data_IF_399021425526
#
_entry.id   IF_399021425526
#
_cell.length_a   1.000
_cell.length_b   1.000
_cell.length_c   1.000
_cell.angle_alpha   90.00
_cell.angle_beta   90.00
_cell.angle_gamma   90.00
#
_symmetry.space_group_name_H-M   'P 1'
#
loop_
_entity.id
_entity.type
_entity.pdbx_description
1 polymer ?
#
# COMPACT_ATOMS: atom_id res chain seq x y z
N UNK A 1 28.51 45.27 -30.44
CA UNK A 1 28.55 43.72 -30.97
C UNK A 1 26.89 43.15 -30.76
N UNK A 2 26.95 43.09 -32.25
CA UNK A 2 25.43 41.86 -32.62
C UNK A 2 24.94 40.66 -32.11
N UNK A 3 24.55 40.50 -31.28
CA UNK A 3 24.29 39.14 -30.31
C UNK A 3 23.10 38.27 -31.70
N UNK A 4 23.82 37.33 -32.35
CA UNK A 4 23.20 36.69 -32.86
C UNK A 4 21.55 35.49 -32.43
N UNK A 5 20.51 35.67 -32.60
CA UNK A 5 20.09 34.54 -31.77
C UNK A 5 19.81 33.36 -32.90
N UNK A 6 20.32 31.85 -32.61
CA UNK A 6 20.20 31.28 -33.10
C UNK A 6 19.02 30.44 -32.79
N UNK A 7 17.55 30.56 -33.16
CA UNK A 7 16.33 29.81 -32.65
C UNK A 7 16.86 28.07 -33.69
N UNK A 8 16.92 27.32 -32.14
CA UNK A 8 16.65 25.74 -32.60
C UNK A 8 15.85 25.50 -33.15
N UNK A 9 15.48 24.72 -34.15
CA UNK A 9 14.37 23.71 -34.44
C UNK A 9 14.08 22.89 -33.16
N UNK A 10 13.09 22.96 -32.24
CA UNK A 10 12.99 21.85 -31.83
C UNK A 10 11.60 21.03 -32.63
N UNK A 11 12.61 19.69 -33.18
CA UNK A 11 11.65 18.42 -34.02
C UNK A 11 10.92 17.71 -32.96
N UNK A 12 9.54 17.89 -32.80
CA UNK A 12 8.93 17.10 -32.41
C UNK A 12 9.00 15.96 -33.31
N UNK A 13 9.61 14.87 -33.07
CA UNK A 13 9.20 13.47 -34.12
C UNK A 13 7.97 12.99 -33.44
N UNK A 14 6.89 12.97 -32.85
CA UNK A 14 5.58 12.06 -32.99
C UNK A 14 5.97 10.78 -33.67
N UNK A 15 6.91 10.06 -33.55
CA UNK A 15 6.38 9.09 -34.59
C UNK A 15 5.74 8.13 -33.99
N UNK A 16 4.35 7.84 -34.60
CA UNK A 16 3.88 6.26 -34.29
C UNK A 16 5.23 5.10 -34.72
N UNK A 17 5.70 4.84 -33.37
CA UNK A 17 6.72 3.88 -33.69
C UNK A 17 5.69 2.51 -33.37
N UNK A 18 5.77 1.53 -34.34
CA UNK A 18 4.81 -0.12 -34.05
C UNK A 18 5.13 0.08 -32.94
N UNK A 19 4.28 -0.81 -32.14
CA UNK A 19 5.37 -1.77 -30.93
C UNK A 19 6.13 -3.23 -31.40
N UNK A 20 5.58 -3.18 -32.54
CA UNK A 20 6.50 -4.58 -33.10
C UNK A 20 7.04 -4.45 -34.54
N UNK A 21 7.97 -4.75 -34.87
CA UNK A 21 8.66 -5.19 -36.05
C UNK A 21 8.33 -6.51 -36.65
N UNK A 22 8.88 -6.76 -38.20
CA UNK A 22 8.43 -7.74 -38.63
C UNK A 22 8.72 -8.98 -38.20
N UNK A 23 10.29 -9.25 -37.59
CA UNK A 23 11.23 -10.02 -37.11
C UNK A 23 10.06 -10.39 -35.89
N UNK A 24 9.68 -9.43 -35.11
CA UNK A 24 8.65 -9.80 -33.74
C UNK A 24 7.64 -10.44 -34.26
N UNK A 25 6.54 -10.06 -35.50
CA UNK A 25 5.80 -10.46 -35.86
C UNK A 25 5.66 -12.19 -36.39
N UNK A 26 7.13 -12.34 -36.69
CA UNK A 26 7.03 -13.50 -37.81
C UNK A 26 8.01 -14.88 -36.93
N UNK A 27 8.90 -14.15 -36.09
CA UNK A 27 9.71 -15.13 -35.36
C UNK A 27 9.08 -15.11 -33.60
N UNK A 28 8.38 -14.43 -33.05
CA UNK A 28 7.58 -14.94 -31.72
C UNK A 28 6.72 -15.85 -31.76
N UNK A 29 7.28 -16.69 -30.83
CA UNK A 29 6.69 -18.10 -30.20
C UNK A 29 5.32 -17.39 -29.02
N UNK A 30 4.22 -16.83 -30.35
CA UNK A 30 3.17 -16.82 -28.77
C UNK A 30 2.36 -17.56 -28.35
N UNK A 31 2.62 -18.99 -28.67
CA UNK A 31 2.28 -19.87 -27.98
C UNK A 31 2.71 -20.19 -26.49
N UNK A 32 4.23 -20.03 -26.51
CA UNK A 32 5.20 -19.89 -25.59
C UNK A 32 4.85 -18.45 -24.38
N UNK A 33 4.54 -17.40 -25.30
CA UNK A 33 3.70 -16.26 -24.60
C UNK A 33 2.38 -16.06 -23.64
N UNK A 34 1.93 -17.35 -24.56
CA UNK A 34 0.49 -17.33 -24.02
C UNK A 34 1.37 -18.40 -22.72
N UNK A 35 1.58 -19.38 -22.43
CA UNK A 35 1.71 -20.40 -21.37
C UNK A 35 2.61 -19.72 -20.13
N UNK A 36 3.18 -18.58 -20.50
CA UNK A 36 4.01 -17.41 -19.56
C UNK A 36 2.70 -16.99 -19.05
N UNK A 37 1.69 -16.15 -19.60
CA UNK A 37 0.89 -15.44 -19.29
C UNK A 37 -0.15 -16.01 -18.03
N UNK A 38 -0.21 -17.47 -18.91
CA UNK A 38 -1.47 -18.40 -18.12
C UNK A 38 -0.65 -18.96 -16.81
N UNK A 39 0.35 -18.74 -16.66
CA UNK A 39 1.15 -19.89 -15.82
C UNK A 39 1.59 -18.89 -14.01
N UNK A 40 1.42 -17.40 -15.25
CA UNK A 40 1.58 -16.48 -14.13
C UNK A 40 0.49 -15.62 -13.13
N UNK A 41 -0.76 -16.44 -13.98
CA UNK A 41 -1.99 -15.88 -13.50
C UNK A 41 -2.43 -14.47 -13.76
N UNK A 42 -1.59 -14.49 -15.19
CA UNK A 42 -2.16 -12.41 -16.00
C UNK A 42 -2.91 -12.74 -16.84
N UNK A 43 -3.92 -11.52 -16.66
CA UNK A 43 -5.22 -11.29 -17.27
C UNK A 43 -4.62 -11.92 -19.06
N UNK A 44 -5.67 -12.28 -19.66
CA UNK A 44 -5.09 -12.22 -20.89
C UNK A 44 -5.39 -11.43 -21.92
N UNK A 45 -3.76 -11.38 -22.37
CA UNK A 45 -3.79 -10.01 -23.57
C UNK A 45 -4.41 -9.50 -24.37
N UNK A 46 -4.64 -8.18 -24.22
CA UNK A 46 -5.49 -7.41 -25.53
C UNK A 46 -4.25 -7.66 -26.73
N UNK A 47 -4.35 -8.11 -27.91
CA UNK A 47 -3.55 -9.03 -29.02
C UNK A 47 -4.14 -7.92 -30.16
N UNK A 48 -5.26 -6.89 -29.81
CA UNK A 48 -5.43 -6.07 -31.09
C UNK A 48 -4.05 -5.03 -31.38
N UNK A 49 -3.51 -4.53 -30.87
CA UNK A 49 -2.71 -3.25 -31.08
C UNK A 49 -1.50 -4.54 -31.71
N UNK A 50 -1.17 -5.81 -31.36
CA UNK A 50 -0.11 -6.67 -32.21
C UNK A 50 -0.39 -6.78 -33.50
N UNK A 51 -2.17 -7.05 -33.52
CA UNK A 51 -2.35 -7.52 -34.52
C UNK A 51 -2.51 -5.91 -35.54
N UNK A 52 -2.74 -4.94 -35.45
CA UNK A 52 -2.69 -3.87 -35.98
C UNK A 52 -1.18 -3.47 -36.85
N UNK A 53 -0.18 -3.61 -35.65
CA UNK A 53 1.25 -3.33 -35.89
C UNK A 53 1.68 -4.54 -36.72
N UNK A 54 1.46 -5.80 -36.77
CA UNK A 54 1.64 -6.49 -37.95
C UNK A 54 1.33 -6.41 -39.18
N UNK A 55 0.12 -6.01 -39.16
CA UNK A 55 -0.66 -5.67 -40.42
C UNK A 55 -0.34 -4.69 -41.14
N UNK A 56 0.47 -3.80 -41.07
CA UNK A 56 1.06 -2.48 -41.02
C UNK A 56 2.56 -3.39 -41.96
N UNK A 57 2.39 -4.31 -41.77
CA UNK A 57 4.35 -4.86 -42.41
C UNK A 57 3.84 -5.77 -43.20
N UNK A 58 2.28 -5.91 -43.59
CA UNK A 58 1.85 -6.85 -44.40
C UNK A 58 2.36 -8.30 -43.97
N UNK A 59 1.81 -8.61 -42.43
CA UNK A 59 1.84 -9.65 -41.88
C UNK A 59 0.75 -9.81 -41.07
N UNK A 60 -0.11 -11.22 -40.96
CA UNK A 60 -1.36 -11.23 -40.46
C UNK A 60 -1.01 -12.56 -39.15
N UNK A 61 -0.60 -11.62 -38.23
CA UNK A 61 -0.58 -12.55 -37.13
C UNK A 61 -1.94 -13.22 -36.38
N UNK A 62 -1.58 -14.55 -36.41
CA UNK A 62 -2.57 -15.49 -35.65
C UNK A 62 -2.64 -15.60 -34.02
N UNK A 63 -3.18 -15.58 -33.88
CA UNK A 63 -3.51 -15.09 -32.66
C UNK A 63 -4.01 -16.75 -31.37
N UNK A 64 -4.22 -17.94 -32.37
CA UNK A 64 -4.72 -19.06 -31.70
C UNK A 64 -3.83 -19.86 -31.27
N UNK A 65 -1.83 -19.65 -31.54
CA UNK A 65 -1.24 -20.29 -31.16
C UNK A 65 -1.30 -19.62 -29.19
N UNK A 66 -1.44 -18.53 -28.99
CA UNK A 66 -1.21 -17.39 -27.85
C UNK A 66 -2.45 -17.74 -27.04
N UNK A 67 -3.78 -17.91 -27.24
CA UNK A 67 -4.73 -18.30 -26.51
C UNK A 67 -4.68 -19.51 -26.31
N UNK A 68 -4.46 -20.49 -27.08
CA UNK A 68 -3.74 -22.20 -26.46
C UNK A 68 -2.89 -22.04 -25.77
N UNK A 69 -1.89 -21.34 -25.56
CA UNK A 69 -0.62 -21.79 -24.90
C UNK A 69 -0.72 -20.94 -23.26
N UNK A 70 -1.85 -19.87 -23.22
CA UNK A 70 -2.36 -19.84 -22.02
C UNK A 70 -3.64 -20.37 -21.41
N UNK A 71 -4.26 -21.17 -22.26
CA UNK A 71 -4.97 -22.09 -20.97
C UNK A 71 -3.97 -23.15 -20.86
N UNK A 72 -3.14 -23.64 -21.71
CA UNK A 72 -2.05 -24.82 -21.05
C UNK A 72 -1.16 -23.90 -19.93
N UNK A 73 -1.12 -22.81 -20.16
CA UNK A 73 -0.38 -22.11 -18.61
C UNK A 73 -1.47 -21.99 -17.51
N UNK A 74 -2.98 -21.66 -17.55
CA UNK A 74 -3.70 -20.75 -16.84
C UNK A 74 -3.90 -22.87 -16.46
N UNK A 75 -4.08 -23.71 -16.61
CA UNK A 75 -3.86 -25.12 -15.90
C UNK A 75 -3.02 -24.99 -14.77
N UNK A 76 -1.82 -25.04 -15.07
CA UNK A 76 -0.50 -25.03 -13.85
C UNK A 76 -0.95 -24.34 -12.78
N UNK A 77 -1.15 -23.16 -13.30
CA UNK A 77 -1.70 -21.40 -12.29
C UNK A 77 -3.11 -22.37 -11.67
N UNK A 78 -3.98 -22.84 -12.17
CA UNK A 78 -5.50 -22.76 -11.31
C UNK A 78 -4.77 -24.41 -11.23
N UNK A 79 -4.15 -25.39 -10.65
CA UNK A 79 -4.08 -26.69 -10.47
C UNK A 79 -2.37 -26.65 -8.92
N UNK A 80 -3.09 -25.66 -8.00
CA UNK A 80 -1.60 -25.64 -7.36
C UNK A 80 -1.27 -26.90 -6.42
N UNK A 81 -0.03 -26.99 -6.35
CA UNK A 81 0.45 -28.24 -5.89
C UNK A 81 0.84 -28.69 -4.44
N UNK A 82 0.40 -29.54 -3.86
CA UNK A 82 1.07 -30.34 -2.34
C UNK A 82 2.00 -29.22 -1.99
N UNK A 83 3.27 -29.15 -2.43
CA UNK A 83 3.96 -28.19 -1.59
C UNK A 83 3.67 -26.49 -1.72
N UNK A 84 3.33 -26.01 -2.45
CA UNK A 84 2.36 -24.87 -2.83
C UNK A 84 1.65 -24.35 -1.33
N UNK A 85 0.41 -25.35 -1.56
CA UNK A 85 0.01 -25.64 -0.12
C UNK A 85 0.61 -25.91 1.55
N UNK A 86 1.32 -26.58 1.44
CA UNK A 86 1.87 -26.70 2.93
C UNK A 86 3.34 -25.47 3.19
N UNK A 87 3.24 -24.63 1.82
CA UNK A 87 4.21 -23.27 2.26
C UNK A 87 2.80 -22.40 2.74
N UNK A 88 2.08 -22.57 1.90
CA UNK A 88 0.83 -21.71 2.58
C UNK A 88 0.23 -21.86 3.97
N UNK A 89 -0.02 -23.20 4.33
CA UNK A 89 -0.24 -23.72 6.06
C UNK A 89 0.66 -23.28 6.64
N UNK A 90 2.18 -23.34 6.40
CA UNK A 90 3.38 -22.98 7.08
C UNK A 90 3.11 -21.25 7.40
N UNK A 91 2.73 -21.00 6.59
CA UNK A 91 2.70 -19.35 6.50
C UNK A 91 1.17 -19.26 6.99
N UNK A 92 0.74 -19.72 7.70
CA UNK A 92 -0.70 -19.08 7.97
C UNK A 92 -1.74 -18.53 7.21
N UNK A 93 -1.52 -18.96 5.91
CA UNK A 93 -2.37 -18.50 5.03
C UNK A 93 -4.05 -18.58 5.53
N UNK A 94 -4.76 -18.02 4.93
CA UNK A 94 -6.39 -18.24 5.21
C UNK A 94 -6.75 -18.96 3.57
N UNK A 95 -7.80 -19.52 3.87
CA UNK A 95 -8.66 -19.94 2.39
C UNK A 95 -8.94 -19.22 1.50
N UNK A 96 -9.22 -17.87 2.00
CA UNK A 96 -9.51 -16.73 0.69
C UNK A 96 -8.67 -16.48 0.08
N UNK A 97 -7.17 -16.68 0.39
CA UNK A 97 -6.21 -16.35 -0.46
C UNK A 97 -6.21 -17.42 -1.32
N UNK A 98 -6.34 -18.85 -2.16
CA UNK A 98 -6.04 -19.25 -2.59
C UNK A 98 -7.37 -19.60 -2.99
N UNK A 99 -8.66 -19.19 -2.91
CA UNK A 99 -9.82 -19.13 -3.52
C UNK A 99 -9.95 -17.84 -4.42
N UNK A 100 -9.00 -16.53 -4.29
CA UNK A 100 -8.91 -15.51 -4.92
C UNK A 100 -8.74 -15.99 -6.63
N UNK A 101 -8.22 -16.84 -6.68
CA UNK A 101 -7.67 -17.53 -8.33
C UNK A 101 -8.80 -18.01 -8.98
N UNK A 102 -9.98 -18.50 -8.21
CA UNK A 102 -10.90 -18.65 -8.92
C UNK A 102 -11.62 -17.96 -9.97
N UNK A 103 -11.46 -16.26 -10.36
CA UNK A 103 -12.04 -15.60 -10.80
C UNK A 103 -10.85 -15.44 -12.46
N UNK A 104 -9.88 -15.54 -12.31
CA UNK A 104 -8.70 -15.76 -13.25
C UNK A 104 -9.28 -17.21 -13.75
N UNK A 105 -9.44 -17.83 -13.35
CA UNK A 105 -9.30 -19.54 -13.27
C UNK A 105 -10.78 -19.77 -14.42
N UNK A 106 -11.58 -19.06 -13.98
CA UNK A 106 -12.41 -18.87 -14.63
C UNK A 106 -12.66 -17.91 -16.23
N UNK A 107 -12.02 -16.91 -16.16
CA UNK A 107 -11.75 -16.20 -17.74
C UNK A 107 -11.09 -16.67 -18.35
N UNK A 108 -9.90 -18.06 -17.72
CA UNK A 108 -9.24 -18.61 -18.74
C UNK A 108 -10.00 -20.23 -19.37
N UNK A 109 -11.59 -20.52 -18.94
CA UNK A 109 -11.55 -21.54 -18.85
C UNK A 109 -11.44 -22.54 -18.09
N UNK A 110 -10.64 -22.92 -17.41
CA UNK A 110 -10.16 -23.77 -16.26
C UNK A 110 -10.68 -23.62 -15.27
N UNK A 111 -10.28 -25.05 -14.55
CA UNK A 111 -11.33 -24.89 -13.33
C UNK A 111 -9.86 -25.08 -12.40
N UNK A 112 -10.73 -24.46 -11.32
CA UNK A 112 -9.63 -24.05 -10.01
C UNK A 112 -9.16 -25.54 -9.25
N UNK A 113 -8.47 -26.17 -9.08
CA UNK A 113 -8.16 -27.58 -8.87
C UNK A 113 -7.38 -27.63 -7.23
N UNK A 114 -8.37 -27.66 -6.24
CA UNK A 114 -7.92 -27.41 -4.77
C UNK A 114 -7.03 -28.20 -3.78
N UNK A 115 -7.36 -30.03 -4.60
CA UNK A 115 -7.34 -31.06 -3.60
C UNK A 115 -5.90 -31.58 -3.37
N UNK A 116 -4.70 -31.10 -4.02
CA UNK A 116 -2.91 -31.30 -3.98
C UNK A 116 -2.83 -29.92 -2.76
N UNK A 117 -3.34 -28.64 -3.53
CA UNK A 117 -3.26 -27.37 -2.21
C UNK A 117 -3.61 -27.71 -0.56
N UNK A 118 -5.09 -28.20 -0.49
CA UNK A 118 -5.58 -28.09 0.24
C UNK A 118 -5.19 -29.63 1.24
N UNK A 119 -4.50 -30.62 0.94
CA UNK A 119 -4.03 -31.68 1.70
C UNK A 119 -2.48 -30.97 2.26
N UNK A 120 -1.84 -30.33 1.34
CA UNK A 120 -0.15 -29.92 1.74
C UNK A 120 -0.54 -28.57 2.66
N UNK A 121 -1.78 -27.95 2.50
CA UNK A 121 -1.96 -26.91 3.63
C UNK A 121 -2.12 -27.10 4.62
N UNK A 122 -3.18 -28.62 4.79
CA UNK A 122 -3.62 -29.39 6.13
C UNK A 122 -2.11 -30.01 6.50
N UNK A 123 -1.44 -29.99 5.98
CA UNK A 123 0.16 -30.90 6.95
C UNK A 123 0.88 -29.57 7.59
N UNK A 124 0.66 -28.18 6.58
CA UNK A 124 2.17 -27.29 6.64
C UNK A 124 0.89 -26.23 8.09
N UNK A 125 -0.29 -26.45 8.17
CA UNK A 125 -1.03 -25.20 9.30
C UNK A 125 -0.38 -25.79 10.79
N UNK A 126 -0.16 -27.14 10.70
CA UNK A 126 -0.10 -27.63 11.83
C UNK A 126 1.16 -26.91 12.50
N UNK A 127 2.49 -26.80 11.77
CA UNK A 127 3.81 -25.85 11.82
C UNK A 127 3.42 -24.30 12.26
N UNK A 128 2.35 -23.81 11.78
CA UNK A 128 2.00 -22.60 12.26
C UNK A 128 1.45 -22.58 13.29
N UNK A 129 -0.02 -23.26 13.17
CA UNK A 129 -0.64 -23.65 14.47
C UNK A 129 -0.24 -24.63 16.25
N UNK A 130 1.37 -23.73 16.37
CA UNK A 130 1.75 -24.04 17.90
C UNK A 130 1.46 -23.43 18.60
N UNK A 131 1.43 -24.00 19.91
CA UNK A 131 1.39 -23.14 21.16
C UNK A 131 2.35 -21.85 21.39
N UNK A 132 3.82 -22.00 21.09
CA UNK A 132 4.66 -20.88 20.62
C UNK A 132 4.18 -19.44 19.95
N UNK A 133 3.63 -20.05 18.40
CA UNK A 133 3.17 -19.55 17.51
C UNK A 133 2.37 -18.43 18.11
N UNK A 134 0.91 -19.04 19.14
CA UNK A 134 -0.15 -18.46 19.38
C UNK A 134 0.44 -17.88 20.64
N UNK A 135 1.01 -17.77 21.86
CA UNK A 135 2.30 -17.22 22.49
C UNK A 135 2.43 -16.08 21.95
N UNK A 136 3.53 -15.93 20.98
CA UNK A 136 3.87 -15.38 20.27
C UNK A 136 2.95 -13.81 19.64
N UNK A 137 1.89 -14.49 19.03
CA UNK A 137 1.02 -13.60 18.44
C UNK A 137 0.62 -12.65 20.00
N UNK A 138 -0.09 -13.89 20.73
CA UNK A 138 -0.57 -12.68 21.90
C UNK A 138 0.36 -11.42 22.47
N UNK A 139 1.58 -12.00 22.90
CA UNK A 139 2.91 -10.97 23.02
C UNK A 139 2.83 -10.03 22.44
N UNK A 140 2.69 -9.63 20.79
CA UNK A 140 2.32 -9.09 20.39
C UNK A 140 1.13 -7.92 20.21
N UNK A 141 0.17 -8.22 20.96
CA UNK A 141 -1.07 -7.77 20.92
C UNK A 141 -2.46 -8.24 19.50
N UNK A 142 -1.34 -9.20 18.61
CA UNK A 142 -1.99 -9.45 17.71
C UNK A 142 -3.60 -10.13 17.58
N UNK A 143 -4.77 -10.48 17.01
CA UNK A 143 -5.38 -10.83 16.82
C UNK A 143 -5.07 -12.22 16.51
N UNK A 144 -5.83 -13.59 17.23
CA UNK A 144 -5.24 -14.81 17.01
C UNK A 144 -6.52 -14.98 15.58
N UNK A 145 -5.46 -15.47 14.49
CA UNK A 145 -6.08 -15.88 13.05
C UNK A 145 -6.98 -17.14 12.90
N UNK A 146 -8.20 -16.80 12.34
CA UNK A 146 -9.13 -18.03 12.39
C UNK A 146 -8.80 -18.87 11.22
N UNK A 147 -7.48 -19.03 11.68
CA UNK A 147 -6.45 -20.68 10.21
C UNK A 147 -6.67 -21.99 10.90
N UNK A 148 -6.73 -22.04 11.86
CA UNK A 148 -6.07 -23.18 12.65
C UNK A 148 -7.44 -23.68 13.28
N UNK A 149 -7.29 -25.16 12.59
CA UNK A 149 -8.15 -26.48 12.61
C UNK A 149 -8.48 -26.44 13.95
N UNK A 150 -9.88 -27.23 14.63
CA UNK A 150 -10.08 -27.30 16.05
C UNK A 150 -8.98 -27.49 16.66
N UNK A 151 -8.76 -29.19 15.91
CA UNK A 151 -7.22 -29.63 16.72
C UNK A 151 -6.27 -29.35 17.14
N UNK A 152 -5.91 -28.15 16.67
CA UNK A 152 -4.67 -26.99 16.88
C UNK A 152 -5.50 -25.65 18.01
N UNK A 153 -6.55 -25.55 17.60
CA UNK A 153 -6.96 -24.26 18.08
C UNK A 153 -7.14 -24.39 19.32
N UNK A 154 -7.58 -25.23 20.47
CA UNK A 154 -7.18 -25.35 21.78
C UNK A 154 -5.67 -24.83 22.10
N UNK A 155 -4.92 -25.65 21.88
CA UNK A 155 -3.49 -24.96 21.97
C UNK A 155 -3.05 -23.84 21.73
N UNK A 156 -3.48 -23.03 20.38
CA UNK A 156 -2.80 -22.17 20.16
C UNK A 156 -3.67 -21.20 20.71
N UNK A 157 -5.32 -21.03 21.47
CA UNK A 157 -5.52 -19.98 22.05
C UNK A 157 -5.07 -20.05 23.09
N UNK A 158 -5.11 -21.25 23.71
CA UNK A 158 -4.42 -21.23 25.11
C UNK A 158 -3.41 -20.45 25.63
N UNK A 159 -2.27 -20.70 24.43
CA UNK A 159 -0.89 -20.05 24.44
C UNK A 159 -1.21 -18.58 24.04
N UNK A 160 -2.06 -18.25 23.14
CA UNK A 160 -2.68 -16.51 22.87
C UNK A 160 -2.66 -15.84 24.08
N UNK A 161 -4.32 -16.20 24.68
CA UNK A 161 -4.04 -15.70 26.13
C UNK A 161 -3.20 -15.30 26.66
N UNK A 162 -2.37 -16.49 27.08
CA UNK A 162 -1.12 -16.08 27.87
C UNK A 162 -0.47 -15.02 27.84
N UNK A 163 0.10 -14.52 26.04
CA UNK A 163 1.01 -13.78 25.65
C UNK A 163 -0.09 -12.39 25.57
N UNK A 164 -1.30 -12.54 25.42
CA UNK A 164 -2.07 -11.49 25.28
C UNK A 164 -2.29 -11.05 26.74
N UNK A 165 -2.38 -11.46 27.48
CA UNK A 165 -2.42 -11.01 29.05
C UNK A 165 -1.31 -9.92 29.42
N UNK A 166 0.11 -10.73 28.92
CA UNK A 166 1.46 -9.88 29.11
C UNK A 166 1.63 -8.65 28.56
N UNK A 167 0.86 -9.07 27.15
CA UNK A 167 0.78 -7.18 26.39
C UNK A 167 -0.43 -6.41 27.18
N UNK A 168 -1.24 -6.78 27.29
CA UNK A 168 -2.72 -5.93 27.95
C UNK A 168 -2.19 -5.28 29.10
N UNK A 169 -1.13 -6.05 30.10
CA UNK A 169 -0.40 -5.36 31.22
C UNK A 169 0.52 -4.04 30.93
N UNK A 170 0.98 -4.00 30.08
CA UNK A 170 1.88 -3.21 30.15
C UNK A 170 1.19 -1.91 29.07
N UNK A 171 1.08 -1.08 30.01
CA UNK A 171 0.05 0.81 29.41
C UNK A 171 1.06 0.71 28.43
N UNK A 172 2.21 1.28 28.55
CA UNK A 172 3.18 1.65 27.07
C UNK A 172 2.87 1.17 25.86
N UNK A 173 2.41 0.27 25.68
CA UNK A 173 1.80 -0.86 24.55
C UNK A 173 0.18 -0.28 24.01
N UNK A 174 -0.62 0.38 24.99
CA UNK A 174 -1.53 1.06 24.49
C UNK A 174 -1.58 2.30 24.12
N UNK A 175 -0.99 2.84 24.64
CA UNK A 175 -0.26 4.74 24.78
C UNK A 175 0.48 4.51 22.94
N UNK A 176 1.02 3.65 23.03
CA UNK A 176 1.54 3.67 21.62
C UNK A 176 0.42 3.48 20.29
N UNK A 177 -0.67 2.47 20.53
CA UNK A 177 -1.68 2.57 19.92
C UNK A 177 -2.18 3.48 19.49
N UNK A 178 -2.72 3.65 20.86
CA UNK A 178 -3.88 5.16 20.59
C UNK A 178 -2.91 5.96 20.20
N UNK A 179 -1.76 6.96 20.08
CA UNK A 179 -0.71 7.52 19.66
C UNK A 179 -0.79 7.60 17.90
N UNK A 180 -0.24 5.69 17.60
CA UNK A 180 -1.04 5.60 15.96
C UNK A 180 -2.06 5.64 15.57
N UNK A 181 -2.93 5.83 16.27
CA UNK A 181 -4.75 5.87 15.71
C UNK A 181 -4.85 4.27 15.32
N UNK A 182 -4.27 3.16 15.79
CA UNK A 182 -4.73 1.79 15.98
C UNK A 182 -5.95 1.44 16.62
N UNK A 183 -6.92 1.01 16.16
CA UNK A 183 -7.96 0.01 17.28
C UNK A 183 -7.77 -0.47 18.19
N UNK A 184 -8.29 -0.43 19.61
CA UNK A 184 -8.29 -0.88 20.36
C UNK A 184 -8.21 -2.30 20.42
N UNK A 185 -7.63 -2.98 21.29
CA UNK A 185 -7.11 -4.70 20.76
C UNK A 185 -8.28 -4.98 21.44
N UNK A 186 -8.97 -6.20 20.65
CA UNK A 186 -10.37 -7.00 21.81
C UNK A 186 -10.22 -7.48 22.58
N UNK A 187 -8.94 -8.68 22.45
CA UNK A 187 -7.85 -9.21 23.45
C UNK A 187 -7.83 -8.12 25.02
N UNK A 188 -7.91 -7.46 24.77
CA UNK A 188 -7.55 -6.40 25.94
C UNK A 188 -8.91 -5.68 26.82
N UNK A 189 -9.91 -6.62 27.44
CA UNK A 189 -11.08 -6.21 28.17
C UNK A 189 -11.21 -5.07 28.88
N UNK A 190 -11.74 -3.72 28.88
CA UNK A 190 -11.43 -2.61 29.82
C UNK A 190 -11.96 -2.79 30.98
N UNK A 191 -12.82 -3.72 31.25
CA UNK A 191 -12.91 -4.20 32.83
C UNK A 191 -11.96 -5.21 33.57
N UNK A 192 -11.28 -5.75 32.62
CA UNK A 192 -9.89 -6.67 33.04
C UNK A 192 -8.38 -5.56 32.99
N UNK A 193 -8.41 -4.72 31.90
CA UNK A 193 -7.35 -4.09 31.98
C UNK A 193 -7.57 -2.36 32.01
N UNK A 194 -8.01 -1.84 32.87
CA UNK A 194 -8.21 -0.61 33.01
C UNK A 194 -6.91 0.57 32.62
N UNK A 195 -6.08 -0.26 33.40
CA UNK A 195 -4.93 0.71 32.98
C UNK A 195 -4.59 1.23 31.70
N UNK A 196 -4.70 -0.35 30.86
CA UNK A 196 -4.37 -0.47 29.50
C UNK A 196 -5.33 0.68 28.66
N UNK A 197 -6.76 1.12 29.03
CA UNK A 197 -7.86 1.67 28.28
C UNK A 197 -7.44 2.96 28.88
N UNK A 198 -7.08 3.21 29.70
CA UNK A 198 -6.88 4.78 29.98
C UNK A 198 -5.45 5.26 29.19
N UNK A 199 -4.46 4.12 29.29
CA UNK A 199 -3.41 4.88 28.55
C UNK A 199 -3.50 4.98 27.03
N UNK A 200 -4.74 3.88 26.70
CA UNK A 200 -4.88 4.06 25.20
C UNK A 200 -6.05 5.01 24.39
N UNK A 201 -6.37 5.61 25.53
CA UNK A 201 -7.25 6.99 25.80
C UNK A 201 -6.28 8.41 25.44
N UNK A 202 -5.08 8.25 26.54
CA UNK A 202 -4.22 8.97 26.45
C UNK A 202 -3.15 9.36 25.09
N UNK A 203 -3.13 8.22 24.70
CA UNK A 203 -2.43 8.21 23.30
C UNK A 203 -3.42 8.49 22.14
N UNK A 204 -4.81 8.40 22.20
CA UNK A 204 -6.07 9.24 21.01
C UNK A 204 -5.35 10.51 21.47
N UNK A 205 -5.68 11.12 22.80
CA UNK A 205 -5.85 12.53 22.69
C UNK A 205 -4.28 13.26 22.11
N UNK A 206 -3.50 12.52 22.33
CA UNK A 206 -1.86 12.92 21.51
C UNK A 206 -2.14 12.78 20.11
N UNK A 207 -2.71 11.91 19.93
CA UNK A 207 -3.16 11.56 18.13
C UNK A 207 -4.06 12.91 17.79
N UNK A 208 -4.98 13.24 18.56
CA UNK A 208 -6.09 14.20 18.25
C UNK A 208 -5.52 15.39 18.04
N UNK A 209 -4.54 15.76 18.97
CA UNK A 209 -3.91 17.18 19.14
C UNK A 209 -2.37 17.42 18.18
N UNK A 210 -2.06 16.54 17.79
CA UNK A 210 -1.00 16.04 16.60
C UNK A 210 -1.81 16.53 15.09
N UNK A 211 -3.02 15.91 14.91
CA UNK A 211 -3.43 15.81 14.05
C UNK A 211 -4.26 17.24 13.84
N UNK A 212 -4.58 18.01 14.57
CA UNK A 212 -5.41 19.14 15.01
C UNK A 212 -4.17 20.26 14.65
N UNK A 213 -3.29 20.55 15.20
CA UNK A 213 -2.20 21.36 14.89
C UNK A 213 -1.67 20.91 13.42
N UNK A 214 -1.58 19.45 13.01
CA UNK A 214 -0.93 19.75 11.79
C UNK A 214 -2.04 20.31 10.69
N UNK A 215 -3.68 19.89 11.23
CA UNK A 215 -4.43 20.71 9.96
C UNK A 215 -4.29 22.23 9.99
N UNK A 216 -4.09 22.84 11.21
CA UNK A 216 -3.49 24.54 11.60
C UNK A 216 -2.34 24.83 11.01
N UNK A 217 -1.51 24.32 10.61
CA UNK A 217 -0.25 24.72 9.97
C UNK A 217 -0.81 24.28 8.66
N UNK A 218 -1.29 23.75 8.11
CA UNK A 218 -1.87 23.37 6.71
C UNK A 218 -2.48 24.55 6.13
N UNK A 219 -3.90 24.71 6.65
CA UNK A 219 -4.85 25.91 6.13
C UNK A 219 -3.69 27.46 6.75
N UNK A 220 -2.98 27.52 7.67
CA UNK A 220 -2.37 28.77 7.75
C UNK A 220 -0.82 28.80 6.39
N UNK A 221 -0.54 27.63 6.16
CA UNK A 221 0.37 27.59 4.95
C UNK A 221 -0.85 27.67 3.36
N UNK A 222 -1.43 27.44 3.49
CA UNK A 222 -2.62 27.52 2.12
C UNK A 222 -3.22 29.17 2.13
N UNK A 223 -3.58 29.45 3.07
CA UNK A 223 -3.81 30.91 2.96
C UNK A 223 -2.44 31.97 2.76
N UNK A 224 -1.32 31.74 3.24
CA UNK A 224 -0.27 32.23 3.24
C UNK A 224 -0.29 32.03 1.11
N UNK A 225 -0.13 30.58 0.76
CA UNK A 225 0.11 30.32 -0.60
C UNK A 225 -1.29 30.84 -1.45
N UNK A 226 -2.26 30.99 -0.84
CA UNK A 226 -3.01 31.75 -1.76
C UNK A 226 -2.73 33.74 -1.69
N UNK A 227 -2.16 34.28 -0.63
CA UNK A 227 -2.30 35.55 -1.10
C UNK A 227 -1.22 35.59 -2.05
N UNK A 228 0.08 34.93 -1.94
CA UNK A 228 1.69 34.66 -2.88
C UNK A 228 0.92 34.97 -4.09
N UNK A 229 -0.52 33.32 -4.59
CA UNK A 229 -0.57 33.17 -5.97
C UNK A 229 -1.19 34.59 -6.57
N UNK A 230 -2.00 35.27 -5.82
CA UNK A 230 -2.96 36.32 -6.05
C UNK A 230 -2.15 37.71 -5.95
N UNK A 231 -0.83 37.22 -5.98
CA UNK A 231 0.27 38.71 -5.87
C UNK A 231 1.32 38.38 -6.77
N UNK A 232 1.90 38.59 -7.82
CA UNK A 232 2.55 38.63 -9.07
C UNK A 232 4.05 39.08 -8.17
N UNK A 233 4.09 39.56 -7.39
CA UNK A 233 5.08 40.86 -6.79
C UNK A 233 5.66 40.31 -5.56
N UNK A 234 5.35 38.76 -5.51
CA UNK A 234 5.63 37.82 -3.61
C UNK A 234 6.31 36.92 -4.19
N UNK A 235 7.64 36.89 -4.02
CA UNK A 235 8.45 35.83 -4.81
C UNK A 235 8.90 35.06 -3.52
N UNK A 236 8.54 33.49 -2.85
CA UNK A 236 8.85 32.65 -1.96
C UNK A 236 10.20 32.22 -2.01
N UNK A 237 10.75 32.40 -0.89
CA UNK A 237 12.49 31.97 -0.36
C UNK A 237 12.54 31.02 0.25
N UNK A 238 12.15 29.50 1.06
CA UNK A 238 12.34 28.98 1.64
C UNK A 238 10.56 29.22 2.50
N UNK A 239 11.15 29.38 3.93
CA UNK A 239 10.37 30.10 4.80
C UNK A 239 10.05 31.43 4.80
N UNK A 240 10.82 32.21 4.17
CA UNK A 240 10.94 33.52 3.84
C UNK A 240 10.29 34.14 2.71
N UNK A 241 9.86 35.18 2.66
CA UNK A 241 8.86 36.03 1.32
C UNK A 241 10.26 37.40 1.23
N UNK A 242 10.69 37.44 0.11
CA UNK A 242 11.11 38.44 -0.81
C UNK A 242 9.96 39.56 -1.56
N UNK A 243 9.66 40.60 -1.12
CA UNK A 243 8.98 41.55 -1.81
C UNK A 243 9.76 42.16 -2.58
N UNK A 244 9.29 42.02 -4.03
CA UNK A 244 10.02 42.38 -5.13
C UNK A 244 10.30 44.12 -5.33
N UNK A 245 11.25 44.60 -4.97
CA UNK A 245 11.13 46.44 -5.01
C UNK A 245 10.68 46.94 -5.78
N UNK A 246 9.69 47.78 -5.32
CA UNK A 246 8.97 49.01 -6.07
C UNK A 246 7.30 48.33 -5.96
N UNK A 247 6.83 47.36 -5.57
CA UNK A 247 5.45 46.71 -6.11
C UNK A 247 4.70 47.22 -4.80
N UNK A 248 3.50 47.94 -4.61
CA UNK A 248 2.70 47.98 -3.83
C UNK A 248 1.42 46.83 -3.55
N UNK A 249 2.17 46.49 -2.65
CA UNK A 249 1.43 45.44 -1.49
C UNK A 249 0.69 46.03 -0.91
N UNK A 250 -0.86 45.32 -0.70
CA UNK A 250 -1.97 46.49 0.37
C UNK A 250 -1.55 45.97 1.49
N UNK A 251 -1.44 46.92 2.36
CA UNK A 251 -1.11 46.94 3.99
C UNK A 251 -2.20 45.68 4.74
N UNK A 252 -3.26 45.32 3.98
CA UNK A 252 -3.86 43.70 4.41
C UNK A 252 -3.21 43.06 4.57
N UNK A 253 -2.66 42.51 3.19
CA UNK A 253 -1.90 41.57 2.88
C UNK A 253 -0.80 41.42 3.83
N UNK A 254 -0.14 42.42 3.88
CA UNK A 254 1.58 42.54 4.50
C UNK A 254 0.86 41.84 6.07
N UNK A 255 -0.21 42.45 6.83
CA UNK A 255 -0.43 42.34 7.93
C UNK A 255 -0.98 40.68 8.27
N UNK A 256 -1.84 40.25 7.09
CA UNK A 256 -2.31 39.44 6.96
C UNK A 256 -1.32 38.31 7.10
N UNK A 257 -0.35 38.35 6.07
CA UNK A 257 0.96 37.22 6.33
C UNK A 257 1.89 37.52 7.17
N UNK A 258 2.27 38.54 8.04
CA UNK A 258 2.37 38.81 9.58
C UNK A 258 2.09 37.75 10.68
N UNK A 259 0.95 38.22 10.16
CA UNK A 259 -0.37 36.99 11.75
C UNK A 259 -0.25 35.63 11.22
N UNK A 260 -0.05 35.23 10.21
CA UNK A 260 -0.22 33.69 9.86
C UNK A 260 1.74 33.10 9.81
N UNK A 261 2.22 33.72 9.53
CA UNK A 261 3.34 32.92 10.27
C UNK A 261 3.64 33.25 11.05
N UNK A 262 2.97 34.11 11.97
CA UNK A 262 3.24 34.14 13.51
C UNK A 262 2.93 33.24 14.00
N UNK A 263 1.47 32.37 13.64
CA UNK A 263 0.55 31.23 14.05
C UNK A 263 1.38 30.08 13.60
N UNK A 264 1.68 30.18 12.66
CA UNK A 264 2.78 29.13 12.12
C UNK A 264 3.92 28.21 12.64
N UNK A 265 4.28 29.17 13.33
CA UNK A 265 5.44 29.53 14.20
C UNK A 265 5.29 28.95 15.65
N UNK A 266 4.08 29.75 16.12
CA UNK A 266 3.95 28.76 17.67
C UNK A 266 3.03 27.74 17.53
N UNK A 267 2.32 27.30 16.22
CA UNK A 267 1.84 25.76 15.90
C UNK A 267 2.71 24.91 15.99
N UNK A 268 3.96 24.90 15.43
CA UNK A 268 5.31 24.41 15.37
C UNK A 268 5.57 24.58 16.84
N UNK A 269 6.04 25.29 17.75
CA UNK A 269 6.67 25.18 19.20
C UNK A 269 5.56 24.25 19.49
N UNK A 270 4.16 24.04 19.38
CA UNK A 270 3.30 23.59 20.31
C UNK A 270 3.38 22.11 19.80
N UNK A 271 3.70 22.08 18.94
CA UNK A 271 4.17 20.97 17.99
C UNK A 271 5.45 19.87 18.87
N UNK A 272 6.06 20.73 19.14
CA UNK A 272 7.41 20.44 19.70
C UNK A 272 7.17 20.16 21.23
N UNK A 273 6.53 21.06 22.07
CA UNK A 273 6.44 20.51 23.05
C UNK A 273 5.20 19.69 23.27
N UNK A 274 4.53 19.10 22.76
CA UNK A 274 3.55 18.42 22.70
C UNK A 274 4.60 16.62 22.53
N UNK A 275 5.42 16.84 21.57
CA UNK A 275 6.82 15.71 21.41
C UNK A 275 7.50 15.32 22.75
N UNK A 276 8.35 16.57 23.19
CA UNK A 276 8.88 16.19 24.55
C UNK A 276 8.43 16.08 25.70
N UNK A 277 7.32 16.17 25.72
CA UNK A 277 6.04 15.49 26.86
C UNK A 277 5.87 14.17 26.69
N UNK A 278 5.81 13.37 25.63
CA UNK A 278 5.89 11.89 25.38
C UNK A 278 7.46 11.27 26.14
N UNK A 279 8.49 12.11 25.86
CA UNK A 279 10.00 11.10 26.44
C UNK A 279 10.11 11.39 27.30
N UNK A 280 9.10 11.81 28.48
CA UNK A 280 9.34 12.52 29.86
C UNK A 280 8.59 11.22 30.81
N UNK A 281 8.39 10.40 30.64
CA UNK A 281 7.37 9.16 31.31
C UNK A 281 7.83 8.10 30.89
#
# INVERSE_FOLDING_TARGET
>A
MRKILFLTPFIALTGCVSHLNLQQCQATDWHQVGVNDGSAGRPMRDLQKDIQDCAKLNFTLNTDPYKKGYTEGAQQFCTPSYTDGMNAGQQGQVESDIQARQGFCQQAHVQLILKNFNQGWNKGIGSFCTADNGYQFGLRGQAAPDVCPSRYQGRYMAAWHRGARIYCRKPANAFALGKAGQAYPAACDASVYPAFQAEYQRGQSVNQREGSLQAQINDANDQINSIVSANPNISRTGDDFSYVDGTHITRNDRDTMSRLRGLVRDLHREQSELYDTQMTK
#
